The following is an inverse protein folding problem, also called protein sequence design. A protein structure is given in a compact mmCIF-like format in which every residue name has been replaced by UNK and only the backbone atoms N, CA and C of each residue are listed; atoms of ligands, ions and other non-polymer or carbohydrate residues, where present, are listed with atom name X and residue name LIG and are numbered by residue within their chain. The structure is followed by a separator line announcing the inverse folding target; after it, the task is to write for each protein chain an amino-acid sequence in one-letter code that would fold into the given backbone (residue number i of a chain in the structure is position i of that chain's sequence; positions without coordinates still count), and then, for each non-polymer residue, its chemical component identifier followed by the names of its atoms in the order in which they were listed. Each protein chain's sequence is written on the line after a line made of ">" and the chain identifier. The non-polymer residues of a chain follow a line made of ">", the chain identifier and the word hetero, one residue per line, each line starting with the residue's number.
data_IF_778716985424
#
_entry.id   IF_778716985424
#
_cell.length_a   1.000
_cell.length_b   1.000
_cell.length_c   1.000
_cell.angle_alpha   90.00
_cell.angle_beta   90.00
_cell.angle_gamma   90.00
#
_symmetry.space_group_name_H-M   'P 1'
#
loop_
_entity.id
_entity.type
_entity.pdbx_description
1 polymer ?
#
# COMPACT_ATOMS: atom_id res chain seq x y z
N UNK A 1 -28.76 19.56 15.80
CA UNK A 1 -27.67 18.79 17.33
C UNK A 1 -28.12 16.94 16.32
N UNK A 2 -27.50 16.71 15.51
CA UNK A 2 -27.55 15.59 15.36
C UNK A 2 -26.03 14.93 15.57
N UNK A 3 -26.20 13.63 16.44
CA UNK A 3 -24.49 12.97 17.07
C UNK A 3 -23.76 12.12 15.97
N UNK A 4 -23.13 13.24 15.66
CA UNK A 4 -21.57 12.56 14.54
C UNK A 4 -20.89 11.73 15.54
N UNK A 5 -21.21 10.55 15.34
CA UNK A 5 -20.10 10.15 16.24
C UNK A 5 -18.64 9.82 15.26
N UNK A 6 -17.92 11.21 16.01
CA UNK A 6 -16.23 10.40 15.56
C UNK A 6 -15.76 9.36 15.86
N UNK A 7 -15.58 8.76 15.09
CA UNK A 7 -15.19 6.92 15.58
C UNK A 7 -13.43 7.84 16.43
N UNK A 8 -13.74 7.57 17.44
CA UNK A 8 -12.30 7.31 18.16
C UNK A 8 -11.52 6.36 17.48
N UNK A 9 -10.92 7.33 16.84
CA UNK A 9 -9.72 6.69 16.24
C UNK A 9 -8.40 6.35 17.29
N UNK A 10 -8.27 5.33 17.68
CA UNK A 10 -7.75 5.05 18.72
C UNK A 10 -6.36 4.97 18.58
N UNK A 11 -5.86 6.71 18.95
CA UNK A 11 -4.24 6.71 18.57
C UNK A 11 -3.28 6.07 19.37
N UNK A 12 -3.30 5.14 18.16
CA UNK A 12 -1.91 3.81 18.57
C UNK A 12 -0.85 4.64 18.31
N UNK A 13 -0.10 4.80 19.49
CA UNK A 13 1.06 5.80 19.50
C UNK A 13 2.27 4.69 18.88
N UNK A 14 2.04 4.12 17.72
CA UNK A 14 3.42 3.22 16.60
C UNK A 14 4.30 3.97 17.46
N UNK A 15 5.16 3.82 18.71
CA UNK A 15 6.32 4.25 19.10
C UNK A 15 7.18 3.45 18.16
N UNK A 16 7.77 3.73 17.05
CA UNK A 16 8.99 3.30 16.28
C UNK A 16 9.64 2.44 17.13
N UNK A 17 9.42 1.25 16.50
CA UNK A 17 10.44 -0.25 17.08
C UNK A 17 11.41 -0.29 15.87
N UNK A 18 12.91 0.75 16.13
CA UNK A 18 13.48 0.45 16.16
C UNK A 18 14.22 0.00 17.26
N UNK A 19 14.06 -0.52 17.99
CA UNK A 19 14.36 -1.12 19.11
C UNK A 19 15.42 -2.69 18.77
N UNK A 20 16.22 -2.35 18.46
CA UNK A 20 17.39 -3.70 18.28
C UNK A 20 17.51 -3.33 20.54
N UNK A 21 16.91 -3.86 21.16
CA UNK A 21 16.76 -3.84 22.44
C UNK A 21 18.46 -3.93 22.76
N UNK A 22 19.36 -3.17 23.06
CA UNK A 22 20.50 -3.43 23.71
C UNK A 22 20.34 -2.47 24.93
N UNK A 23 19.35 -2.88 25.96
CA UNK A 23 18.88 -2.53 27.17
C UNK A 23 18.46 -3.12 28.26
N UNK A 24 19.67 -3.62 29.26
CA UNK A 24 19.57 -4.37 29.62
C UNK A 24 18.73 -4.93 31.07
N UNK A 25 18.33 -6.26 30.91
CA UNK A 25 17.24 -6.88 31.19
C UNK A 25 17.59 -8.30 30.84
N UNK A 26 18.49 -9.22 31.99
CA UNK A 26 18.79 -10.96 31.67
C UNK A 26 17.57 -11.70 30.70
N UNK A 27 17.96 -11.84 29.29
CA UNK A 27 16.85 -12.69 28.80
C UNK A 27 15.23 -11.98 28.60
N UNK A 28 15.46 -10.74 27.73
CA UNK A 28 14.24 -10.13 27.02
C UNK A 28 14.86 -10.96 25.67
N UNK A 29 13.91 -11.97 25.30
CA UNK A 29 13.50 -12.65 24.32
C UNK A 29 12.79 -12.48 23.02
N UNK A 30 11.99 -11.39 23.01
CA UNK A 30 11.14 -11.15 22.61
C UNK A 30 11.93 -9.85 21.47
N UNK A 31 11.15 -10.47 20.02
CA UNK A 31 11.61 -9.65 18.96
C UNK A 31 10.64 -9.07 18.03
N UNK A 32 10.68 -7.95 17.70
CA UNK A 32 9.44 -6.81 16.97
C UNK A 32 9.62 -6.13 15.67
N UNK A 33 8.99 -6.97 14.36
CA UNK A 33 9.47 -6.42 13.54
C UNK A 33 8.11 -6.27 12.62
N UNK A 34 7.99 -5.64 11.22
CA UNK A 34 7.28 -4.89 10.30
C UNK A 34 7.69 -6.45 9.11
N UNK A 35 6.26 -6.71 8.68
CA UNK A 35 6.31 -6.63 6.74
C UNK A 35 5.31 -6.10 6.20
N UNK A 36 5.74 -6.03 4.91
CA UNK A 36 4.52 -5.73 3.71
C UNK A 36 4.59 -7.49 3.54
N UNK A 37 3.23 -8.18 3.21
CA UNK A 37 2.53 -9.49 3.06
C UNK A 37 0.84 -9.57 2.18
N UNK A 38 1.58 -10.54 1.93
CA UNK A 38 0.30 -11.12 0.57
C UNK A 38 -0.82 -11.50 1.73
N UNK A 39 -2.01 -11.68 2.01
CA UNK A 39 -2.58 -12.93 2.77
C UNK A 39 -2.77 -13.76 1.90
N UNK A 40 -2.99 -15.07 2.67
CA UNK A 40 -2.89 -16.30 1.98
C UNK A 40 -3.75 -17.25 3.08
N UNK A 41 -5.30 -17.39 2.69
CA UNK A 41 -6.32 -18.04 2.90
C UNK A 41 -6.51 -19.86 2.69
N UNK A 42 -5.98 -20.70 3.13
CA UNK A 42 -6.41 -21.87 2.53
C UNK A 42 -6.65 -22.62 3.60
N UNK A 43 -8.17 -23.65 3.14
CA UNK A 43 -8.38 -24.94 4.32
C UNK A 43 -8.71 -24.43 5.51
N UNK A 44 -9.18 -23.23 5.72
CA UNK A 44 -9.30 -22.86 7.12
C UNK A 44 -8.05 -22.13 7.69
N UNK A 45 -7.08 -22.24 7.22
CA UNK A 45 -6.06 -21.77 8.09
C UNK A 45 -5.82 -20.17 7.37
N UNK A 46 -5.02 -19.55 7.80
CA UNK A 46 -4.64 -17.66 7.28
C UNK A 46 -3.13 -17.73 7.92
N UNK A 47 -1.91 -17.21 6.84
CA UNK A 47 -1.19 -17.08 7.42
C UNK A 47 -0.42 -16.08 6.12
N UNK A 48 0.56 -15.16 5.89
CA UNK A 48 1.01 -14.40 5.29
C UNK A 48 2.56 -14.76 4.61
N UNK A 49 2.47 -14.10 3.99
CA UNK A 49 3.88 -14.15 2.26
C UNK A 49 4.08 -12.57 2.50
N UNK A 50 6.10 -12.76 2.47
CA UNK A 50 6.26 -11.54 1.42
C UNK A 50 7.13 -11.83 0.23
N UNK A 51 7.89 -10.64 -0.32
CA UNK A 51 8.06 -11.08 -1.52
C UNK A 51 9.16 -12.21 -1.92
N UNK A 52 9.46 -12.75 -0.79
CA UNK A 52 10.53 -14.06 -0.88
C UNK A 52 9.53 -15.19 -0.75
N UNK A 53 8.67 -15.38 -0.11
CA UNK A 53 8.08 -16.01 -0.16
C UNK A 53 8.14 -16.45 1.38
N UNK A 54 8.53 -15.82 2.53
CA UNK A 54 8.36 -16.31 3.79
C UNK A 54 6.77 -16.30 4.38
N UNK A 55 6.62 -16.93 5.39
CA UNK A 55 5.63 -17.74 6.11
C UNK A 55 5.15 -17.06 7.47
N UNK A 56 4.58 -16.28 7.43
CA UNK A 56 4.30 -15.39 8.69
C UNK A 56 2.90 -16.17 9.25
N UNK A 57 2.73 -16.70 10.29
CA UNK A 57 1.87 -17.40 10.95
C UNK A 57 1.07 -16.74 12.17
N UNK A 58 0.50 -16.12 12.21
CA UNK A 58 -0.15 -15.41 13.46
C UNK A 58 -1.24 -16.25 14.52
N UNK A 59 -1.35 -16.05 15.49
CA UNK A 59 -2.03 -16.83 15.79
C UNK A 59 -3.80 -16.65 15.25
N UNK A 60 -4.51 -17.28 15.87
CA UNK A 60 -6.45 -17.35 15.42
C UNK A 60 -6.26 -16.07 16.56
N UNK A 61 -5.93 -15.72 17.63
CA UNK A 61 -6.69 -15.08 18.93
C UNK A 61 -5.76 -13.91 18.75
N UNK A 62 -4.43 -13.80 18.06
CA UNK A 62 -3.97 -12.37 17.31
C UNK A 62 -5.08 -11.77 16.43
N UNK A 63 -5.03 -12.58 15.24
CA UNK A 63 -6.17 -12.46 14.03
C UNK A 63 -7.37 -11.89 14.61
N UNK A 64 -7.68 -12.52 15.79
CA UNK A 64 -9.02 -11.85 16.17
C UNK A 64 -8.85 -10.56 16.78
N UNK A 65 -8.25 -10.14 17.28
CA UNK A 65 -7.77 -8.96 18.04
C UNK A 65 -7.27 -8.23 17.03
N UNK A 66 -7.26 -8.29 15.96
CA UNK A 66 -6.82 -7.54 15.12
C UNK A 66 -8.21 -6.60 14.29
N UNK A 67 -8.86 -7.72 14.13
CA UNK A 67 -10.42 -7.69 13.51
C UNK A 67 -10.98 -6.36 14.55
N UNK A 68 -11.10 -7.19 15.80
CA UNK A 68 -11.68 -6.38 17.01
C UNK A 68 -11.05 -4.95 17.19
N UNK A 69 -10.23 -4.69 17.56
CA UNK A 69 -8.81 -3.43 17.92
C UNK A 69 -8.84 -2.66 16.39
N UNK A 70 -8.77 -3.04 14.72
CA UNK A 70 -8.30 -1.97 13.77
C UNK A 70 -9.67 -2.74 12.66
N UNK A 71 -10.60 -3.36 13.42
CA UNK A 71 -11.32 -3.54 12.06
C UNK A 71 -10.79 -4.46 10.68
N UNK A 72 -9.32 -5.07 11.24
CA UNK A 72 -8.56 -5.71 9.59
C UNK A 72 -8.74 -7.00 9.42
N UNK A 73 -9.73 -7.10 8.75
CA UNK A 73 -10.26 -8.42 8.01
C UNK A 73 -9.25 -8.59 6.94
N UNK A 74 -8.35 -10.59 7.36
CA UNK A 74 -7.82 -11.15 6.02
C UNK A 74 -8.77 -11.11 4.86
N UNK A 75 -7.99 -10.81 4.03
CA UNK A 75 -8.74 -11.22 2.80
C UNK A 75 -7.70 -12.23 1.76
N UNK A 76 -8.25 -13.30 1.15
CA UNK A 76 -7.28 -14.33 0.80
C UNK A 76 -6.24 -13.72 -0.72
N UNK A 77 -5.47 -13.50 -0.87
CA UNK A 77 -4.81 -12.77 -2.22
C UNK A 77 -4.63 -11.16 -1.84
N UNK A 78 -5.09 -10.23 -0.83
CA UNK A 78 -5.24 -9.25 -0.38
C UNK A 78 -3.71 -8.83 0.20
N UNK A 79 -3.30 -8.04 0.21
CA UNK A 79 -2.19 -6.63 0.73
C UNK A 79 -2.55 -6.32 2.03
N UNK A 80 -1.82 -6.57 2.92
CA UNK A 80 -1.38 -5.90 4.28
C UNK A 80 -0.07 -5.39 4.59
N UNK A 81 0.09 -4.32 5.53
CA UNK A 81 1.33 -4.09 6.16
C UNK A 81 0.85 -4.37 7.52
N UNK A 82 2.06 -5.69 8.40
CA UNK A 82 1.70 -5.90 9.39
C UNK A 82 2.96 -5.93 10.60
N UNK A 83 2.78 -5.50 11.99
CA UNK A 83 3.80 -5.23 12.91
C UNK A 83 3.61 -6.70 13.46
N UNK A 84 4.54 -7.28 14.12
CA UNK A 84 4.54 -8.67 14.59
C UNK A 84 5.87 -8.46 15.55
N UNK A 85 5.25 -9.77 16.52
CA UNK A 85 5.92 -9.85 17.87
C UNK A 85 6.15 -11.64 17.73
N UNK A 86 7.57 -12.14 18.43
CA UNK A 86 7.50 -13.45 18.66
C UNK A 86 8.62 -13.75 19.73
N UNK A 87 8.78 -14.82 19.96
CA UNK A 87 10.31 -15.05 21.37
C UNK A 87 10.98 -15.40 20.41
N UNK A 88 12.00 -15.06 20.36
CA UNK A 88 13.93 -15.72 19.74
C UNK A 88 14.04 -16.50 20.80
N UNK A 89 13.77 -17.01 21.60
CA UNK A 89 14.18 -18.35 22.27
C UNK A 89 13.68 -19.55 21.63
N UNK A 90 12.02 -19.28 21.54
CA UNK A 90 11.57 -20.61 21.09
C UNK A 90 11.67 -20.44 19.68
N UNK A 91 11.69 -19.50 18.77
CA UNK A 91 11.94 -19.52 17.31
C UNK A 91 13.15 -18.86 17.18
N UNK A 92 14.13 -19.37 16.68
CA UNK A 92 15.59 -18.36 15.73
C UNK A 92 15.19 -17.97 14.13
N UNK A 93 15.46 -16.53 13.94
CA UNK A 93 14.80 -16.08 12.30
C UNK A 93 16.23 -16.06 11.95
N UNK A 94 17.03 -16.92 10.91
CA UNK A 94 17.80 -17.13 10.50
C UNK A 94 18.02 -16.60 8.82
N UNK A 95 18.70 -16.60 7.82
CA UNK A 95 18.98 -16.54 6.70
C UNK A 95 18.23 -17.76 5.58
N UNK A 96 18.07 -18.74 6.77
CA UNK A 96 17.93 -19.91 5.96
C UNK A 96 16.00 -20.30 6.31
N UNK A 97 15.80 -19.51 7.31
CA UNK A 97 14.21 -19.44 7.80
C UNK A 97 13.60 -19.22 6.97
N UNK A 98 12.51 -20.16 6.89
CA UNK A 98 10.94 -20.04 5.31
C UNK A 98 10.03 -19.48 6.35
N UNK A 99 10.08 -19.44 7.41
CA UNK A 99 8.54 -18.85 8.08
C UNK A 99 8.78 -19.00 9.75
N UNK A 100 7.93 -18.48 10.22
CA UNK A 100 7.58 -17.35 11.95
C UNK A 100 6.09 -18.26 12.26
N UNK A 101 5.96 -18.69 13.13
CA UNK A 101 4.75 -19.64 13.84
C UNK A 101 4.63 -18.42 14.92
N UNK A 102 3.04 -18.86 15.51
CA UNK A 102 2.29 -18.27 16.63
C UNK A 102 2.96 -16.58 16.75
N UNK A 103 2.73 -15.95 15.67
CA UNK A 103 3.05 -14.88 15.57
C UNK A 103 2.17 -13.84 16.44
N UNK A 104 2.10 -13.07 17.32
CA UNK A 104 1.29 -11.56 17.73
C UNK A 104 1.00 -10.66 17.03
N UNK A 105 0.00 -10.26 16.38
CA UNK A 105 -0.15 -8.89 15.82
C UNK A 105 -0.21 -7.76 16.37
N UNK A 106 0.29 -6.97 16.45
CA UNK A 106 0.36 -5.62 17.23
C UNK A 106 -0.24 -4.40 15.89
N UNK A 107 -0.23 -4.58 14.94
CA UNK A 107 -1.08 -3.50 14.24
C UNK A 107 -0.97 -4.80 12.85
N UNK A 108 -1.98 -4.42 12.00
CA UNK A 108 -2.23 -4.48 10.74
C UNK A 108 -3.97 -3.95 9.87
N UNK A 109 -3.03 -3.12 8.52
CA UNK A 109 -4.13 -2.78 7.95
C UNK A 109 -3.42 -3.25 6.16
N UNK A 110 -4.88 -2.51 5.89
CA UNK A 110 -5.30 -3.00 4.01
C UNK A 110 -4.45 -2.23 3.66
N UNK A 111 -3.78 -2.80 2.40
CA UNK A 111 -2.90 -1.82 1.67
C UNK A 111 -3.95 -1.73 0.36
N UNK A 112 -4.73 -2.64 0.02
CA UNK A 112 -5.48 -2.72 -1.53
C UNK A 112 -6.27 -1.74 -2.14
N UNK A 113 -5.90 -1.42 -3.17
CA UNK A 113 -6.43 0.32 -3.56
C UNK A 113 -7.15 -0.89 -5.20
N UNK A 114 -7.87 0.11 -5.55
CA UNK A 114 -8.58 -0.33 -6.83
C UNK A 114 -8.03 -0.60 -7.95
N UNK A 115 -8.05 -1.57 -8.86
CA UNK A 115 -7.51 -1.34 -10.20
C UNK A 115 -9.25 -1.84 -10.69
N UNK A 116 -9.10 -0.48 -12.03
CA UNK A 116 -10.76 -0.86 -13.00
C UNK A 116 -10.01 -0.88 -14.34
N UNK A 117 -10.93 -1.87 -15.03
CA UNK A 117 -10.49 -1.91 -16.59
C UNK A 117 -12.10 -0.67 -17.66
N UNK A 118 -11.56 -0.17 -18.12
CA UNK A 118 -12.70 0.52 -18.72
C UNK A 118 -12.36 0.46 -20.18
N UNK A 119 -13.46 1.21 -20.89
CA UNK A 119 -13.31 0.52 -22.31
C UNK A 119 -12.28 1.88 -22.96
N UNK A 120 -12.82 2.71 -22.90
CA UNK A 120 -12.15 4.09 -23.51
C UNK A 120 -11.92 5.29 -22.92
N UNK A 121 -11.14 6.74 -22.98
CA UNK A 121 -11.25 7.27 -21.84
C UNK A 121 -12.42 8.59 -22.70
N UNK A 122 -13.17 8.97 -21.36
CA UNK A 122 -13.95 9.90 -21.95
C UNK A 122 -13.58 11.05 -23.04
N UNK A 123 -14.18 11.10 -23.90
CA UNK A 123 -14.05 12.23 -24.68
C UNK A 123 -14.51 13.56 -24.51
N UNK A 124 -14.12 14.70 -25.31
CA UNK A 124 -14.07 16.07 -24.48
C UNK A 124 -16.30 16.35 -24.83
N UNK A 125 -16.83 16.53 -23.68
CA UNK A 125 -18.22 16.13 -23.32
C UNK A 125 -18.93 14.88 -23.81
N UNK A 126 -18.22 13.96 -23.29
CA UNK A 126 -18.82 12.93 -22.97
C UNK A 126 -19.06 12.71 -21.37
N UNK A 127 -20.08 11.98 -20.53
CA UNK A 127 -19.80 11.90 -19.12
C UNK A 127 -19.20 10.63 -18.58
N UNK A 128 -18.09 11.76 -17.77
CA UNK A 128 -17.25 10.42 -17.21
C UNK A 128 -18.02 9.46 -17.08
N UNK A 129 -17.19 7.98 -17.32
CA UNK A 129 -17.94 7.03 -17.01
C UNK A 129 -18.21 6.71 -15.34
N UNK A 130 -18.66 5.96 -15.33
CA UNK A 130 -18.91 5.71 -13.75
C UNK A 130 -17.61 5.18 -12.55
N UNK A 131 -16.82 4.55 -13.53
CA UNK A 131 -15.67 3.91 -13.34
C UNK A 131 -14.49 4.69 -13.89
N UNK A 132 -14.58 5.99 -14.20
CA UNK A 132 -13.31 6.39 -14.64
C UNK A 132 -12.50 6.72 -13.27
N UNK A 133 -12.63 6.78 -12.32
CA UNK A 133 -12.15 7.30 -11.05
C UNK A 133 -11.52 8.11 -11.28
N UNK A 134 -12.39 9.41 -11.07
CA UNK A 134 -12.40 10.95 -11.14
C UNK A 134 -11.15 11.08 -10.55
N UNK A 135 -9.96 11.59 -11.01
CA UNK A 135 -9.15 12.22 -10.42
C UNK A 135 -9.43 13.71 -10.35
N UNK A 136 -9.41 14.24 -9.22
CA UNK A 136 -9.49 14.94 -8.31
C UNK A 136 -8.23 16.41 -8.35
N UNK A 137 -7.03 15.51 -7.74
CA UNK A 137 -5.57 15.85 -7.23
C UNK A 137 -4.80 15.30 -7.74
N UNK A 138 -3.76 16.23 -7.93
CA UNK A 138 -2.49 15.57 -8.47
C UNK A 138 -1.87 14.98 -7.17
N UNK A 139 -0.97 14.02 -7.43
CA UNK A 139 0.18 13.61 -6.47
C UNK A 139 1.09 14.08 -6.59
N UNK A 140 2.34 14.02 -5.30
CA UNK A 140 3.69 14.64 -5.34
C UNK A 140 4.64 14.07 -5.97
N UNK A 141 4.53 12.77 -5.87
CA UNK A 141 5.33 11.72 -6.68
C UNK A 141 4.80 9.95 -6.60
N UNK A 142 5.80 9.80 -7.64
CA UNK A 142 6.28 7.88 -7.44
C UNK A 142 7.16 7.60 -6.85
N UNK A 143 8.49 8.39 -6.57
CA UNK A 143 9.70 8.07 -6.85
C UNK A 143 10.40 9.40 -5.60
N UNK A 144 11.31 9.11 -4.65
CA UNK A 144 11.81 10.03 -4.26
C UNK A 144 13.02 9.16 -3.18
N UNK A 145 13.79 9.77 -2.22
CA UNK A 145 14.61 9.44 -1.27
C UNK A 145 13.63 10.47 0.03
N UNK A 146 13.44 9.40 0.99
CA UNK A 146 13.16 10.00 2.50
C UNK A 146 13.43 10.21 3.53
N UNK A 147 14.12 11.14 3.84
CA UNK A 147 15.21 10.99 5.24
C UNK A 147 14.22 10.50 6.45
N UNK A 148 14.74 9.62 6.96
CA UNK A 148 14.41 9.28 8.41
C UNK A 148 15.01 9.05 9.03
N UNK A 149 15.15 8.82 10.79
CA UNK A 149 15.72 8.97 11.76
C UNK A 149 16.35 7.64 11.51
N UNK A 150 16.02 6.24 11.08
CA UNK A 150 16.41 5.48 10.26
C UNK A 150 17.72 5.39 9.36
N UNK A 151 17.42 6.35 8.83
CA UNK A 151 18.52 6.13 7.47
C UNK A 151 17.33 6.98 5.93
N UNK A 152 17.65 6.47 5.01
CA UNK A 152 17.17 7.25 4.38
C UNK A 152 16.39 5.61 3.13
N UNK A 153 14.78 6.07 3.34
CA UNK A 153 13.78 5.33 2.36
C UNK A 153 13.95 5.60 0.85
N UNK A 154 14.59 4.99 -0.08
CA UNK A 154 14.03 5.41 -1.28
C UNK A 154 13.25 4.72 -2.31
N UNK A 155 12.17 5.23 -2.49
CA UNK A 155 10.61 4.48 -2.77
C UNK A 155 10.68 5.16 -4.53
N UNK A 156 10.24 3.59 -5.19
CA UNK A 156 9.50 3.71 -6.73
C UNK A 156 8.69 2.57 -6.83
N UNK A 157 8.27 2.92 -8.32
CA UNK A 157 7.24 1.87 -7.93
C UNK A 157 7.71 0.09 -8.27
N UNK A 158 7.35 -0.73 -7.92
CA UNK A 158 7.53 -2.09 -7.76
C UNK A 158 6.83 -3.31 -7.75
N UNK A 159 6.89 -4.59 -8.17
CA UNK A 159 5.99 -5.70 -8.03
C UNK A 159 6.47 -6.62 -7.20
N UNK A 160 5.52 -6.49 -6.21
CA UNK A 160 5.53 -7.43 -4.63
C UNK A 160 5.45 -8.96 -5.37
N UNK A 161 4.71 -9.28 -5.65
CA UNK A 161 4.87 -10.44 -6.43
C UNK A 161 4.49 -10.39 -8.04
N UNK A 162 4.07 -11.30 -9.17
CA UNK A 162 3.86 -11.32 -10.93
C UNK A 162 2.82 -10.36 -10.78
N UNK A 163 1.88 -10.37 -10.19
CA UNK A 163 0.21 -9.78 -10.23
C UNK A 163 0.33 -8.41 -9.11
N UNK A 164 1.06 -8.03 -8.54
CA UNK A 164 0.86 -7.13 -7.23
C UNK A 164 1.79 -6.24 -7.49
N UNK A 165 1.54 -4.74 -8.26
CA UNK A 165 1.63 -3.97 -8.00
C UNK A 165 1.99 -2.96 -6.67
N UNK A 166 2.77 -2.42 -6.16
CA UNK A 166 2.97 -1.54 -5.05
C UNK A 166 3.41 -0.17 -4.99
N UNK A 167 2.77 0.37 -4.86
CA UNK A 167 3.23 2.07 -4.75
C UNK A 167 3.13 3.04 -3.66
N UNK A 168 4.48 3.43 -3.64
CA UNK A 168 4.22 4.71 -2.45
C UNK A 168 4.13 5.72 -3.32
N UNK A 169 3.36 6.25 -2.51
CA UNK A 169 2.58 7.57 -3.63
C UNK A 169 2.67 8.90 -2.15
N UNK A 170 3.55 10.01 -2.88
CA UNK A 170 3.48 11.22 -2.02
C UNK A 170 2.53 11.98 -2.80
N UNK A 171 1.76 12.59 -1.80
CA UNK A 171 0.72 13.49 -1.91
C UNK A 171 0.43 14.61 -0.58
N UNK A 172 0.01 15.51 -0.71
CA UNK A 172 -0.82 16.46 -0.06
C UNK A 172 -1.59 15.64 0.73
N UNK A 173 -1.84 16.07 2.22
CA UNK A 173 -2.88 15.82 2.66
C UNK A 173 -2.91 16.22 4.49
N UNK A 174 -4.06 16.32 5.05
CA UNK A 174 -4.21 17.11 6.20
C UNK A 174 -4.38 15.93 7.11
N UNK A 175 -4.11 16.01 8.61
CA UNK A 175 -5.22 15.24 9.41
C UNK A 175 -6.48 14.35 9.48
N UNK A 176 -7.09 15.40 9.04
CA UNK A 176 -8.40 15.12 9.37
C UNK A 176 -8.74 14.66 7.77
N UNK A 177 -7.85 14.52 6.36
CA UNK A 177 -8.06 13.95 5.56
C UNK A 177 -7.66 12.48 5.56
N UNK A 178 -7.30 11.83 6.47
CA UNK A 178 -6.77 10.32 6.80
C UNK A 178 -7.13 9.27 5.55
N UNK A 179 -8.55 9.48 5.89
CA UNK A 179 -9.68 8.15 4.78
C UNK A 179 -10.11 9.16 3.52
N UNK A 180 -9.52 10.23 3.41
CA UNK A 180 -10.46 11.22 2.48
C UNK A 180 -9.64 10.63 0.89
N UNK A 181 -8.83 9.79 0.72
CA UNK A 181 -8.08 10.19 -0.55
C UNK A 181 -8.23 8.51 -1.00
N UNK A 182 -8.81 8.61 -2.18
CA UNK A 182 -8.44 7.34 -3.18
C UNK A 182 -7.31 7.32 -3.93
N UNK A 183 -7.64 6.07 -3.97
CA UNK A 183 -6.35 5.83 -5.56
C UNK A 183 -6.90 4.63 -6.17
N UNK A 184 -6.90 4.97 -7.72
CA UNK A 184 -7.36 3.92 -8.70
C UNK A 184 -6.41 3.86 -9.51
N UNK A 185 -5.73 2.36 -10.30
CA UNK A 185 -5.39 2.28 -11.29
C UNK A 185 -6.54 2.24 -12.56
N UNK A 186 -6.81 3.03 -13.13
CA UNK A 186 -7.54 2.60 -14.52
C UNK A 186 -6.73 2.17 -15.48
N UNK A 187 -7.08 0.82 -16.31
CA UNK A 187 -6.75 0.46 -17.86
C UNK A 187 -8.21 0.72 -18.50
N UNK A 188 -7.75 1.63 -19.73
CA UNK A 188 -8.26 1.86 -21.05
C UNK A 188 -8.17 0.63 -21.93
N UNK A 189 -8.98 0.04 -22.46
CA UNK A 189 -8.53 -1.38 -23.08
C UNK A 189 -8.80 -0.86 -24.57
N UNK A 190 -9.04 0.06 -25.31
CA UNK A 190 -9.03 0.49 -26.36
C UNK A 190 -7.93 1.14 -26.83
N UNK A 191 -6.95 1.80 -25.76
CA UNK A 191 -5.76 2.57 -25.90
C UNK A 191 -4.42 1.59 -26.25
N UNK A 192 -4.42 2.12 -27.71
CA UNK A 192 -3.28 1.16 -28.53
C UNK A 192 -2.00 1.73 -27.98
N UNK A 193 -1.65 0.36 -27.16
CA UNK A 193 -0.05 0.66 -26.32
C UNK A 193 1.06 -0.23 -27.53
N UNK A 194 2.36 -0.94 -26.86
CA UNK A 194 3.33 -1.38 -27.59
C UNK A 194 2.78 -2.65 -27.16
N UNK A 195 3.49 -3.66 -28.17
CA UNK A 195 3.24 -5.06 -27.47
C UNK A 195 3.70 -5.63 -26.67
N UNK A 196 3.22 -6.31 -25.27
CA UNK A 196 3.80 -6.65 -23.99
C UNK A 196 3.58 -5.75 -23.26
N UNK A 197 2.46 -4.91 -23.54
CA UNK A 197 3.19 -3.47 -22.18
C UNK A 197 1.12 -3.26 -22.10
N UNK A 198 1.45 -2.85 -20.31
CA UNK A 198 0.35 -2.31 -19.94
C UNK A 198 0.05 -0.89 -19.66
N UNK A 199 -0.59 -0.11 -19.96
CA UNK A 199 -0.76 1.50 -19.85
C UNK A 199 -1.85 1.82 -18.70
N UNK A 200 -1.31 2.10 -17.50
CA UNK A 200 -2.43 2.13 -16.50
C UNK A 200 -2.31 3.61 -15.78
N UNK A 201 -3.85 4.33 -15.29
CA UNK A 201 -3.65 5.59 -15.21
C UNK A 201 -3.62 5.60 -13.37
N UNK A 202 -2.54 6.14 -12.75
CA UNK A 202 -3.17 6.57 -11.40
C UNK A 202 -3.82 7.40 -11.01
N UNK A 203 -5.52 7.34 -10.96
CA UNK A 203 -6.35 8.76 -10.74
C UNK A 203 -5.74 8.65 -8.84
N UNK A 204 -5.65 10.06 -8.56
CA UNK A 204 -6.12 10.52 -7.35
C UNK A 204 -7.29 11.16 -6.91
N UNK A 205 -8.11 10.89 -6.24
CA UNK A 205 -9.43 11.72 -5.35
C UNK A 205 -9.08 12.07 -3.93
N UNK A 206 -8.54 13.47 -3.73
CA UNK A 206 -8.75 13.91 -2.35
C UNK A 206 -9.80 13.86 -1.53
N UNK A 207 -11.19 13.59 -2.38
CA UNK A 207 -12.37 13.77 -1.41
C UNK A 207 -12.90 14.92 -1.16
N UNK A 208 -12.50 15.12 0.20
CA UNK A 208 -12.75 16.59 1.36
C UNK A 208 -11.57 17.30 1.47
N UNK A 209 -10.24 16.88 1.59
CA UNK A 209 -9.13 16.98 1.82
C UNK A 209 -8.75 17.78 0.64
N UNK A 210 -8.32 19.48 1.60
CA UNK A 210 -7.66 20.94 0.69
C UNK A 210 -6.37 21.20 1.48
N UNK A 211 -5.92 20.50 2.16
CA UNK A 211 -4.93 20.52 3.18
C UNK A 211 -2.92 20.22 2.40
N UNK A 212 -2.83 21.23 1.97
CA UNK A 212 -1.45 21.28 1.75
C UNK A 212 -0.05 21.43 2.78
N UNK A 213 -0.50 21.52 3.70
CA UNK A 213 0.14 21.69 4.93
C UNK A 213 1.33 20.09 5.60
N UNK A 214 0.99 18.99 4.77
CA UNK A 214 1.63 17.75 4.73
C UNK A 214 1.51 17.05 4.08
N UNK A 215 2.27 15.75 4.17
CA UNK A 215 2.06 15.04 3.24
C UNK A 215 1.94 13.33 3.18
N UNK A 216 1.52 12.29 2.89
CA UNK A 216 1.62 11.02 3.45
C UNK A 216 2.94 10.92 3.59
N UNK A 217 4.65 11.09 2.88
CA UNK A 217 5.23 10.64 3.56
C UNK A 217 5.47 11.13 5.42
N UNK A 218 4.94 12.19 6.13
CA UNK A 218 5.12 12.57 7.16
C UNK A 218 3.95 11.91 8.02
N UNK A 219 3.51 10.97 7.57
CA UNK A 219 2.66 9.69 8.24
C UNK A 219 2.68 8.94 8.24
N UNK A 220 3.75 8.28 7.22
CA UNK A 220 4.38 6.98 6.77
C UNK A 220 4.44 5.74 8.45
N UNK A 221 4.54 6.53 8.95
CA UNK A 221 5.11 5.40 10.63
C UNK A 221 4.47 5.22 11.17
N UNK A 222 3.14 6.47 11.00
CA UNK A 222 1.96 6.18 11.65
C UNK A 222 0.62 5.11 11.42
N UNK A 223 0.37 5.98 10.08
CA UNK A 223 -0.49 5.21 8.93
C UNK A 223 0.63 4.98 7.90
N UNK A 224 0.93 3.69 7.60
CA UNK A 224 1.38 2.84 6.44
C UNK A 224 0.48 2.78 5.04
N UNK A 225 -0.47 3.00 5.39
CA UNK A 225 -1.51 2.58 4.48
C UNK A 225 -1.84 3.99 3.53
N UNK A 226 -1.27 5.18 4.56
CA UNK A 226 -1.58 6.48 3.82
C UNK A 226 -0.65 6.73 2.33
N UNK A 227 0.82 5.90 2.48
CA UNK A 227 1.40 5.98 1.93
C UNK A 227 1.97 5.03 1.12
N UNK A 228 1.32 3.70 1.41
CA UNK A 228 1.90 2.55 0.70
C UNK A 228 0.41 1.98 0.50
N UNK A 229 0.05 1.70 -1.06
CA UNK A 229 -0.63 0.98 -1.39
C UNK A 229 -0.65 -0.03 -2.79
N UNK A 230 -0.88 -1.28 -2.56
CA UNK A 230 -1.21 -2.51 -3.33
C UNK A 230 -2.27 -2.41 -4.48
N UNK A 231 -1.92 -2.80 -5.43
CA UNK A 231 -3.09 -2.87 -6.86
C UNK A 231 -2.41 -4.30 -7.28
N UNK A 232 -3.71 -5.08 -7.37
CA UNK A 232 -3.86 -6.60 -7.74
C UNK A 232 -4.59 -6.47 -9.18
N UNK A 233 -3.23 -6.57 -10.47
CA UNK A 233 -3.06 -6.62 -11.81
C UNK A 233 -3.75 -8.02 -12.30
N UNK A 234 -4.38 -9.00 -11.47
CA UNK A 234 -5.06 -9.93 -12.21
C UNK A 234 -6.57 -9.78 -12.09
N UNK A 235 -7.02 -8.19 -11.75
CA UNK A 235 -8.05 -7.80 -12.38
C UNK A 235 -8.06 -7.04 -13.75
N UNK A 236 -7.28 -6.85 -14.05
CA UNK A 236 -6.85 -6.77 -15.75
C UNK A 236 -7.45 -7.88 -16.63
N UNK A 237 -8.12 -7.34 -17.58
CA UNK A 237 -8.57 -7.95 -18.60
C UNK A 237 -7.26 -8.23 -20.08
N UNK A 238 -6.56 -9.30 -19.66
CA UNK A 238 -5.56 -9.42 -19.84
C UNK A 238 -3.88 -10.59 -19.50
N UNK A 239 -3.21 -11.62 -19.99
CA UNK A 239 -2.33 -12.28 -19.49
C UNK A 239 -0.97 -11.62 -19.14
N UNK A 240 -1.01 -11.11 -18.08
CA UNK A 240 -0.16 -10.50 -17.74
C UNK A 240 0.87 -11.63 -17.78
N UNK A 241 2.47 -11.81 -18.14
CA UNK A 241 3.53 -12.58 -17.78
C UNK A 241 4.64 -11.85 -17.53
N UNK A 242 5.89 -12.55 -17.14
CA UNK A 242 7.34 -11.76 -17.39
C UNK A 242 7.96 -10.76 -17.84
N UNK A 243 7.61 -11.04 -19.06
CA UNK A 243 7.34 -9.93 -20.64
C UNK A 243 7.30 -8.83 -20.56
N UNK A 244 5.86 -8.62 -19.60
CA UNK A 244 4.90 -7.45 -19.77
C UNK A 244 5.56 -6.48 -18.77
N UNK A 245 5.65 -5.38 -19.78
CA UNK A 245 5.95 -3.87 -18.84
C UNK A 245 4.87 -2.35 -18.62
N UNK A 246 5.01 -2.70 -17.67
CA UNK A 246 3.63 -1.56 -16.78
C UNK A 246 4.17 -0.24 -16.57
N UNK A 247 3.44 0.87 -17.57
CA UNK A 247 3.57 1.80 -17.52
C UNK A 247 2.75 2.55 -16.82
N UNK A 248 2.90 3.14 -16.09
CA UNK A 248 1.59 4.45 -14.86
C UNK A 248 1.71 5.82 -15.52
N UNK A 249 0.81 5.94 -15.57
CA UNK A 249 0.88 7.50 -15.83
C UNK A 249 0.02 8.39 -14.77
N UNK A 250 0.71 9.24 -14.47
CA UNK A 250 0.28 9.81 -13.22
C UNK A 250 0.42 11.62 -13.54
N UNK A 251 -0.54 12.45 -12.59
CA UNK A 251 -0.25 13.76 -12.45
C UNK A 251 0.34 14.40 -11.08
N UNK A 252 1.46 14.55 -11.44
CA UNK A 252 2.68 15.16 -10.58
C UNK A 252 2.17 16.86 -10.23
N UNK A 253 2.49 17.39 -8.80
CA UNK A 253 2.46 18.57 -8.71
C UNK A 253 2.95 18.54 -7.55
N UNK A 254 3.97 19.22 -7.36
CA UNK A 254 5.02 19.20 -6.04
C UNK A 254 4.38 20.90 -4.96
N UNK A 255 3.55 21.67 -5.56
CA UNK A 255 3.56 22.68 -5.10
C UNK A 255 1.81 22.74 -4.50
N UNK A 256 0.95 22.75 -5.21
CA UNK A 256 -0.43 22.41 -4.82
C UNK A 256 -1.19 21.22 -5.36
N UNK A 257 -2.69 20.99 -5.00
CA UNK A 257 -3.61 20.38 -5.13
C UNK A 257 -4.72 20.65 -6.36
N UNK A 258 -4.08 21.45 -6.77
CA UNK A 258 -5.39 21.55 -8.16
C UNK A 258 -4.44 21.01 -9.62
N UNK A 259 -5.52 20.08 -10.00
CA UNK A 259 -5.38 19.21 -10.81
C UNK A 259 -5.16 20.22 -12.53
N UNK A 260 -5.45 21.51 -12.76
CA UNK A 260 -5.75 22.23 -13.86
C UNK A 260 -4.45 23.41 -13.85
N UNK A 261 -3.82 23.29 -12.86
CA UNK A 261 -2.57 24.18 -12.51
C UNK A 261 -1.93 23.66 -13.67
N UNK A 262 -0.76 24.87 -14.14
CA UNK A 262 0.06 24.89 -14.96
C UNK A 262 1.27 24.34 -15.00
N UNK A 263 1.45 24.04 -13.23
CA UNK A 263 2.50 23.28 -12.71
C UNK A 263 2.09 22.12 -12.68
N UNK A 264 0.82 21.42 -12.77
CA UNK A 264 0.72 19.79 -12.93
C UNK A 264 1.35 19.45 -14.24
N UNK A 265 2.12 18.28 -14.14
CA UNK A 265 2.82 17.81 -14.60
C UNK A 265 2.19 16.20 -15.33
N UNK A 266 2.12 15.81 -16.38
CA UNK A 266 1.79 14.75 -16.93
C UNK A 266 3.32 13.74 -16.68
N UNK A 267 3.18 12.73 -16.29
CA UNK A 267 4.83 11.40 -15.56
C UNK A 267 4.40 10.46 -15.76
N UNK A 268 5.53 9.88 -16.19
CA UNK A 268 5.44 8.40 -16.51
C UNK A 268 6.58 7.33 -15.74
N UNK A 269 5.79 6.39 -15.35
CA UNK A 269 6.56 5.41 -14.54
C UNK A 269 6.73 4.09 -15.26
N UNK A 270 8.10 3.60 -15.52
CA UNK A 270 7.83 1.94 -15.90
C UNK A 270 8.44 0.67 -14.71
N UNK A 271 7.72 -0.06 -15.00
CA UNK A 271 8.03 -1.19 -13.96
C UNK A 271 8.02 -2.61 -14.89
N UNK A 272 8.80 -3.62 -14.82
CA UNK A 272 8.32 -5.14 -15.15
C UNK A 272 8.53 -5.72 -14.14
N UNK A 273 7.33 -6.92 -14.86
CA UNK A 273 6.89 -8.00 -13.96
C UNK A 273 8.14 -8.89 -13.29
N UNK A 274 8.20 -9.20 -12.02
CA UNK A 274 8.93 -9.57 -11.44
C UNK A 274 8.92 -11.16 -12.14
N UNK A 275 10.02 -11.65 -12.17
CA UNK A 275 10.15 -13.04 -13.13
C UNK A 275 10.12 -14.16 -11.79
N UNK A 276 9.07 -15.13 -11.90
CA UNK A 276 9.42 -16.06 -11.10
C UNK A 276 10.90 -17.21 -11.25
N UNK A 277 11.40 -16.79 -9.42
CA UNK A 277 12.36 -17.36 -9.33
C UNK A 277 12.45 -19.34 -9.32
#
# INVERSE_FOLDING_TARGET
>A
MKQVKILMLALVVLMGVGFTSCMNGENDTTVREDAFVKVVSYMGSTWFEDTNGFRYYPTDASLAAMKTQMGFEPVNGGMAYVIYQYDSATQTKTATSTSLKDLQLLYATKLDATVESVQHKPEEGEEPLSNDSIAKAPIRGLEGTISTSYGNITYKPIMFDESTLLLQIDYFMGPEGLLSHYFTLVHYRDESVDENTIKLYLRHNNGKDTSTSYTSVNYLNQYPFVFYKAFNLRKLDGSINENTKIIIEVQENNTNIDLESEQTKTKTYTVQIKAKE
#
